data_IF_801551798646
#
_entry.id   IF_801551798646
#
_cell.length_a   1.000
_cell.length_b   1.000
_cell.length_c   1.000
_cell.angle_alpha   90.00
_cell.angle_beta   90.00
_cell.angle_gamma   90.00
#
_symmetry.space_group_name_H-M   'P 1'
#
loop_
_entity.id
_entity.type
_entity.pdbx_description
1 polymer ?
#
# COMPACT_ATOMS: atom_id res chain seq x y z
N UNK A 1 -10.47 3.67 -1.00
CA UNK A 1 -10.68 3.94 -2.54
C UNK A 1 -11.62 4.64 -2.76
N UNK A 2 -12.72 5.20 -2.44
CA UNK A 2 -13.49 6.95 -3.20
C UNK A 2 -12.28 7.87 -3.15
N UNK A 3 -11.13 7.89 -2.28
CA UNK A 3 -10.62 9.20 -2.19
C UNK A 3 -9.19 8.64 -3.44
N UNK A 4 -8.63 7.94 -3.77
CA UNK A 4 -8.13 6.91 -4.56
C UNK A 4 -8.54 7.72 -5.80
N UNK A 5 -10.08 7.80 -6.16
CA UNK A 5 -10.81 8.11 -7.27
C UNK A 5 -10.71 9.49 -7.64
N UNK A 6 -10.85 10.14 -6.52
CA UNK A 6 -10.96 11.81 -6.53
C UNK A 6 -9.74 12.19 -7.04
N UNK A 7 -8.81 11.50 -6.32
CA UNK A 7 -6.99 11.93 -7.01
C UNK A 7 -7.08 11.48 -8.58
N UNK A 8 -7.51 10.24 -8.98
CA UNK A 8 -7.29 9.87 -9.97
C UNK A 8 -8.22 10.21 -11.24
N UNK A 9 -9.42 10.75 -10.64
CA UNK A 9 -10.34 11.00 -11.75
C UNK A 9 -10.27 12.68 -12.14
N UNK A 10 -10.47 13.09 -13.85
CA UNK A 10 -10.32 14.43 -14.21
C UNK A 10 -11.74 15.42 -13.89
N UNK A 11 -11.72 14.89 -13.16
CA UNK A 11 -13.52 15.72 -12.22
C UNK A 11 -14.19 14.63 -11.30
N UNK A 12 -14.56 15.61 -10.46
CA UNK A 12 -15.48 14.92 -9.54
C UNK A 12 -17.19 13.82 -9.58
N UNK A 13 -17.22 14.32 -10.98
CA UNK A 13 -18.24 13.36 -11.74
C UNK A 13 -18.14 12.07 -12.09
N UNK A 14 -16.46 12.31 -12.55
CA UNK A 14 -16.09 10.85 -13.41
C UNK A 14 -15.71 10.09 -12.04
N UNK A 15 -15.29 10.33 -10.74
CA UNK A 15 -14.84 9.84 -9.50
C UNK A 15 -16.28 9.18 -9.25
N UNK A 16 -17.65 9.59 -8.90
CA UNK A 16 -18.78 9.28 -8.69
C UNK A 16 -18.74 8.42 -9.72
N UNK A 17 -18.82 8.54 -10.55
CA UNK A 17 -19.46 7.02 -12.14
C UNK A 17 -18.18 6.00 -11.47
N UNK A 18 -17.17 5.89 -11.41
CA UNK A 18 -15.95 5.44 -11.39
C UNK A 18 -16.22 4.74 -9.65
N UNK A 19 -16.78 5.30 -8.89
CA UNK A 19 -17.29 4.90 -7.26
C UNK A 19 -18.74 3.65 -7.68
N UNK A 20 -19.68 4.52 -8.04
CA UNK A 20 -20.69 3.46 -8.51
C UNK A 20 -20.53 2.48 -9.19
N UNK A 21 -19.94 2.35 -10.13
CA UNK A 21 -19.16 1.08 -11.22
C UNK A 21 -18.95 0.09 -10.22
N UNK A 22 -17.71 0.67 -8.88
CA UNK A 22 -17.46 -0.28 -8.30
C UNK A 22 -18.09 -1.32 -7.10
N UNK A 23 -19.27 -0.63 -6.97
CA UNK A 23 -20.52 -1.06 -5.92
C UNK A 23 -21.72 -1.93 -6.79
N UNK A 24 -21.63 -1.54 -8.16
CA UNK A 24 -22.60 -2.04 -9.11
C UNK A 24 -23.17 -3.63 -8.82
N UNK A 25 -24.24 -3.99 -8.22
CA UNK A 25 -24.34 -5.65 -7.83
C UNK A 25 -24.70 -6.41 -9.18
N UNK A 26 -24.53 -7.44 -9.61
CA UNK A 26 -25.25 -8.09 -10.51
C UNK A 26 -26.35 -8.54 -10.52
N UNK A 27 -27.05 -8.66 -11.65
CA UNK A 27 -28.57 -9.04 -11.64
C UNK A 27 -28.65 -9.33 -11.30
N UNK A 28 -30.06 -9.77 -10.10
CA UNK A 28 -30.67 -10.85 -9.34
C UNK A 28 -30.14 -10.62 -7.51
N UNK A 29 -28.35 -9.76 -7.16
CA UNK A 29 -28.39 -9.95 -5.68
C UNK A 29 -29.07 -8.91 -5.08
N UNK A 30 -28.87 -8.45 -3.48
CA UNK A 30 -29.59 -7.22 -2.98
C UNK A 30 -28.22 -6.24 -3.73
N UNK A 31 -29.20 -5.19 -3.29
CA UNK A 31 -28.10 -3.93 -4.03
C UNK A 31 -27.11 -3.51 -2.98
N UNK A 32 -26.06 -3.24 -3.06
CA UNK A 32 -24.77 -2.59 -2.11
C UNK A 32 -25.78 -1.38 -1.71
N UNK A 33 -25.58 -1.19 -0.52
CA UNK A 33 -25.94 0.64 -0.02
C UNK A 33 -25.06 1.60 -0.48
N UNK A 34 -24.09 1.20 -0.73
CA UNK A 34 -23.06 2.13 -1.40
C UNK A 34 -23.11 2.42 -2.47
N UNK A 35 -23.95 1.76 -3.48
CA UNK A 35 -24.38 1.66 -4.96
C UNK A 35 -25.76 2.55 -4.77
N UNK A 36 -26.38 3.42 -3.92
CA UNK A 36 -27.58 3.93 -3.86
C UNK A 36 -27.45 5.45 -3.77
N UNK A 37 -26.06 5.77 -3.38
CA UNK A 37 -25.75 7.29 -3.26
C UNK A 37 -25.85 8.31 -4.41
N UNK A 38 -26.55 9.48 -4.02
CA UNK A 38 -26.99 10.08 -4.89
C UNK A 38 -25.89 11.33 -5.28
N UNK A 39 -25.73 11.78 -6.32
CA UNK A 39 -24.56 12.46 -6.67
C UNK A 39 -24.37 13.72 -5.59
N UNK A 40 -25.47 14.37 -5.32
CA UNK A 40 -25.94 14.99 -4.27
C UNK A 40 -25.16 15.06 -3.13
N UNK A 41 -25.55 13.92 -2.46
CA UNK A 41 -24.68 13.20 -1.22
C UNK A 41 -23.60 12.86 -1.40
N UNK A 42 -22.84 12.19 -2.59
CA UNK A 42 -21.41 12.47 -3.00
C UNK A 42 -20.54 13.42 -2.75
N UNK A 43 -21.17 14.58 -3.60
CA UNK A 43 -20.65 15.93 -3.21
C UNK A 43 -20.89 16.38 -1.97
N UNK A 44 -21.65 15.86 -0.82
CA UNK A 44 -21.62 16.16 0.51
C UNK A 44 -20.20 16.31 0.90
N UNK A 45 -19.96 14.59 0.58
CA UNK A 45 -18.95 13.56 1.64
C UNK A 45 -17.69 14.74 0.81
N UNK A 46 -17.33 14.65 -0.33
CA UNK A 46 -16.53 15.47 -0.72
C UNK A 46 -16.03 17.10 -0.27
N UNK A 47 -17.17 18.06 -0.30
CA UNK A 47 -16.82 19.01 0.74
C UNK A 47 -16.17 19.32 1.89
N UNK A 48 -17.35 17.87 3.26
CA UNK A 48 -16.90 17.11 4.40
C UNK A 48 -15.05 16.99 4.08
N UNK A 49 -14.88 15.77 3.18
CA UNK A 49 -13.54 15.46 2.87
C UNK A 49 -12.04 16.92 2.72
N UNK A 50 -12.80 17.87 1.34
CA UNK A 50 -11.40 19.23 2.03
C UNK A 50 -12.00 19.90 2.92
N UNK A 51 -12.64 20.21 3.44
CA UNK A 51 -12.93 21.29 4.65
C UNK A 51 -12.07 20.34 5.86
N UNK A 52 -11.58 19.03 5.88
CA UNK A 52 -10.87 18.24 6.89
C UNK A 52 -9.75 18.39 6.55
N UNK A 53 -9.52 18.81 4.97
CA UNK A 53 -7.68 18.61 4.39
C UNK A 53 -7.95 19.97 3.41
N UNK A 54 -7.79 20.89 3.77
CA UNK A 54 -7.90 21.77 2.87
C UNK A 54 -7.13 22.40 1.58
N UNK A 55 -5.67 21.44 1.65
CA UNK A 55 -4.65 21.39 1.36
C UNK A 55 -4.60 20.30 -0.07
N UNK A 56 -5.87 19.58 -0.17
CA UNK A 56 -6.11 18.59 -0.97
C UNK A 56 -7.56 19.40 -1.92
N UNK A 57 -7.92 20.33 -1.75
CA UNK A 57 -9.16 21.13 -2.47
C UNK A 57 -8.51 20.98 -4.42
N UNK A 58 -7.43 22.06 -4.43
CA UNK A 58 -6.47 21.96 -5.56
C UNK A 58 -6.13 21.01 -6.34
N UNK A 59 -6.20 19.58 -5.51
CA UNK A 59 -5.83 18.21 -6.06
C UNK A 59 -6.74 17.37 -6.51
N UNK A 60 -7.75 17.78 -5.75
CA UNK A 60 -9.38 16.45 -6.25
C UNK A 60 -9.59 16.64 -7.76
N UNK A 61 -9.95 15.68 -8.78
CA UNK A 61 -10.97 15.80 -9.63
C UNK A 61 -9.54 16.49 -10.96
N UNK A 62 -8.33 16.10 -10.37
CA UNK A 62 -7.22 17.01 -11.24
C UNK A 62 -6.50 15.61 -11.92
N UNK A 63 -6.81 14.29 -12.02
CA UNK A 63 -5.61 13.39 -12.44
C UNK A 63 -4.31 13.59 -11.56
N UNK A 64 -4.31 13.52 -10.77
CA UNK A 64 -3.29 13.74 -10.28
C UNK A 64 -2.32 12.51 -9.29
N UNK A 65 -3.12 11.06 -9.62
CA UNK A 65 -3.13 10.23 -8.99
C UNK A 65 -1.86 9.44 -10.25
N UNK A 66 -1.56 10.06 -11.42
CA UNK A 66 -0.77 9.64 -12.30
C UNK A 66 0.72 10.21 -12.31
N UNK A 67 0.61 11.27 -12.08
CA UNK A 67 1.65 12.29 -11.35
C UNK A 67 2.45 11.96 -10.44
N UNK A 68 1.61 11.40 -9.25
CA UNK A 68 2.03 10.72 -7.96
C UNK A 68 2.89 9.63 -8.21
N UNK A 69 2.52 8.71 -8.87
CA UNK A 69 2.75 7.42 -9.43
C UNK A 69 3.95 7.81 -10.34
N UNK A 70 3.88 8.95 -10.99
CA UNK A 70 5.24 9.18 -12.13
C UNK A 70 6.86 9.50 -10.94
N UNK A 71 6.38 10.24 -10.29
CA UNK A 71 7.28 10.74 -9.03
C UNK A 71 7.71 9.12 -8.42
N UNK A 72 7.02 8.72 -7.47
CA UNK A 72 7.33 7.51 -7.09
C UNK A 72 8.00 6.47 -7.65
N UNK A 73 8.17 6.09 -9.33
CA UNK A 73 8.75 5.56 -10.02
C UNK A 73 9.67 6.44 -10.36
N UNK A 74 9.75 7.68 -10.20
CA UNK A 74 11.35 8.30 -10.02
C UNK A 74 12.07 7.92 -8.89
N UNK A 75 11.39 8.06 -7.53
CA UNK A 75 11.90 7.52 -6.37
C UNK A 75 13.03 5.41 -6.70
N UNK A 76 11.54 5.16 -7.18
CA UNK A 76 12.18 3.65 -7.30
C UNK A 76 13.30 3.55 -8.39
N UNK A 77 13.43 4.09 -9.00
CA UNK A 77 14.16 4.42 -10.41
C UNK A 77 15.65 4.83 -9.65
N UNK A 78 15.88 5.47 -8.83
CA UNK A 78 16.72 6.38 -8.03
C UNK A 78 17.70 5.10 -7.40
N UNK A 79 16.53 4.41 -6.64
CA UNK A 79 17.04 3.17 -5.76
C UNK A 79 17.61 1.77 -6.69
N UNK A 80 16.96 1.68 -7.49
CA UNK A 80 17.49 0.65 -8.56
C UNK A 80 18.82 0.66 -8.97
N UNK A 81 19.03 2.01 -9.15
CA UNK A 81 20.25 2.58 -9.86
C UNK A 81 21.24 2.12 -8.80
N UNK A 82 21.31 2.66 -7.48
CA UNK A 82 22.15 2.91 -6.48
C UNK A 82 22.79 1.27 -6.20
N UNK A 83 21.52 0.44 -6.07
CA UNK A 83 21.65 -1.00 -5.81
C UNK A 83 22.35 -1.99 -6.60
N UNK A 84 21.87 -1.55 -8.10
CA UNK A 84 22.64 -1.85 -9.23
C UNK A 84 24.43 -1.93 -9.46
N UNK A 85 24.68 -0.09 -8.99
CA UNK A 85 26.06 -0.25 -9.29
C UNK A 85 26.52 -0.86 -8.20
N UNK A 86 26.34 -1.33 -6.45
CA UNK A 86 27.05 -1.91 -5.83
C UNK A 86 26.73 -3.09 -6.30
N UNK A 87 26.11 -3.93 -7.09
CA UNK A 87 25.85 -5.07 -8.10
C UNK A 87 25.47 -5.55 -6.77
N UNK A 88 24.12 -5.38 -5.79
CA UNK A 88 23.62 -5.65 -4.93
C UNK A 88 22.14 -5.86 -5.54
N UNK A 89 21.10 -7.24 -5.67
CA UNK A 89 19.72 -7.63 -6.51
C UNK A 89 18.85 -6.80 -5.30
N UNK A 90 17.93 -6.10 -6.10
CA UNK A 90 16.71 -5.82 -5.36
C UNK A 90 15.49 -6.54 -5.99
N UNK A 91 14.55 -6.56 -5.49
CA UNK A 91 13.19 -6.66 -6.40
C UNK A 91 12.07 -6.14 -5.65
N UNK A 92 11.91 -5.02 -6.95
CA UNK A 92 10.56 -3.76 -6.63
C UNK A 92 9.18 -4.26 -6.57
N UNK A 93 8.34 -4.08 -5.46
CA UNK A 93 6.84 -4.38 -5.72
C UNK A 93 6.21 -2.71 -5.22
N UNK A 94 5.66 -2.32 -6.33
CA UNK A 94 5.17 -1.31 -6.34
C UNK A 94 6.17 -0.15 -5.90
N UNK A 95 5.72 0.68 -4.95
CA UNK A 95 6.55 1.63 -3.82
C UNK A 95 7.47 1.10 -2.78
N UNK A 96 6.95 -0.76 -2.78
CA UNK A 96 8.05 -1.41 -1.47
C UNK A 96 9.26 -2.09 -2.50
N UNK A 97 10.25 -2.21 -1.44
CA UNK A 97 11.44 -2.81 -2.37
C UNK A 97 11.50 -4.18 -1.47
N UNK A 98 12.20 -5.14 -1.80
CA UNK A 98 12.74 -6.67 -1.31
C UNK A 98 14.05 -6.42 -1.27
N UNK A 99 14.94 -6.73 0.16
CA UNK A 99 16.30 -6.73 -0.21
C UNK A 99 16.96 -8.05 0.59
N UNK A 100 17.63 -8.04 0.82
CA UNK A 100 18.82 -9.48 1.48
C UNK A 100 19.00 -8.65 3.19
N UNK A 101 18.17 -9.18 3.41
CA UNK A 101 18.46 -8.71 5.51
C UNK A 101 19.78 -8.14 5.77
N UNK A 102 20.76 -8.28 5.19
CA UNK A 102 22.38 -7.77 5.35
C UNK A 102 22.35 -6.27 4.59
N UNK A 103 21.36 -6.11 3.93
CA UNK A 103 21.15 -4.83 3.12
C UNK A 103 19.86 -3.82 3.62
N UNK A 104 19.41 -4.28 4.71
CA UNK A 104 17.74 -3.54 5.31
C UNK A 104 18.55 -2.10 5.69
N UNK A 105 19.52 -1.48 6.70
CA UNK A 105 20.14 -0.42 6.57
C UNK A 105 20.35 0.37 5.46
N UNK A 106 21.02 -0.28 4.46
CA UNK A 106 21.56 0.59 3.21
C UNK A 106 19.95 0.79 2.58
N UNK A 107 19.47 0.23 2.47
CA UNK A 107 17.80 0.11 1.57
C UNK A 107 17.34 1.45 2.54
N UNK A 108 16.93 1.46 3.39
CA UNK A 108 16.61 2.20 4.35
C UNK A 108 17.39 4.04 4.18
N UNK A 109 18.65 3.90 3.74
CA UNK A 109 19.62 5.07 3.91
C UNK A 109 18.90 5.55 2.23
N UNK A 110 18.86 4.64 1.46
CA UNK A 110 18.86 5.24 0.02
C UNK A 110 17.22 5.57 -0.13
N UNK A 111 16.76 5.07 0.95
CA UNK A 111 15.19 5.07 0.08
C UNK A 111 14.55 6.91 0.66
N UNK A 112 15.65 7.12 2.22
CA UNK A 112 15.42 8.29 2.67
C UNK A 112 16.04 9.55 1.41
N UNK A 113 17.50 9.45 0.71
CA UNK A 113 18.43 10.00 -0.25
C UNK A 113 17.48 10.32 -1.49
N UNK A 114 16.82 9.37 -1.48
CA UNK A 114 16.07 8.92 -2.60
C UNK A 114 14.88 9.45 -2.91
N UNK A 115 13.92 10.06 -1.86
CA UNK A 115 13.15 10.92 -1.53
C UNK A 115 13.69 12.42 -1.46
N UNK A 116 14.89 12.89 -0.41
CA UNK A 116 15.13 14.09 -0.53
C UNK A 116 15.43 14.42 -1.60
N UNK A 117 16.68 13.46 -2.29
CA UNK A 117 16.41 14.30 -3.53
C UNK A 117 15.44 15.09 -4.81
N UNK A 118 14.34 13.82 -4.86
CA UNK A 118 13.12 13.94 -5.38
C UNK A 118 12.52 14.84 -5.35
N UNK A 119 11.70 15.19 -3.68
CA UNK A 119 10.99 15.55 -3.35
C UNK A 119 11.25 16.44 -2.38
N UNK A 120 12.66 17.08 -2.01
CA UNK A 120 13.21 17.97 -1.52
C UNK A 120 12.61 17.56 0.44
N UNK A 121 12.28 16.16 0.64
CA UNK A 121 12.27 16.02 1.93
C UNK A 121 12.54 14.43 1.73
N UNK A 122 12.82 13.82 3.68
CA UNK A 122 12.54 12.66 3.70
C UNK A 122 11.79 12.22 4.08
N UNK A 123 10.83 10.71 3.61
CA UNK A 123 9.85 10.16 4.07
C UNK A 123 9.94 8.55 4.85
N UNK A 124 9.14 8.29 5.69
CA UNK A 124 9.42 7.26 6.67
C UNK A 124 8.95 6.42 5.68
N UNK A 125 9.61 5.20 6.04
CA UNK A 125 9.26 3.78 5.32
C UNK A 125 8.63 2.79 6.46
N UNK A 126 7.90 1.94 6.24
CA UNK A 126 7.74 1.02 7.46
C UNK A 126 8.47 -0.20 6.90
N UNK A 127 8.95 -1.32 7.65
CA UNK A 127 9.60 -2.72 7.36
C UNK A 127 8.46 -3.84 7.70
N UNK A 128 8.14 -4.37 6.55
CA UNK A 128 6.81 -5.18 6.68
C UNK A 128 7.02 -6.86 7.70
N UNK A 129 8.69 -7.02 7.45
CA UNK A 129 9.26 -7.95 8.35
C UNK A 129 9.98 -8.01 9.52
N UNK A 130 9.93 -8.51 10.60
CA UNK A 130 10.94 -8.48 11.77
C UNK A 130 12.61 -9.17 10.94
N UNK A 131 13.61 -8.77 11.09
CA UNK A 131 14.82 -9.30 10.51
C UNK A 131 15.34 -10.01 12.12
N UNK A 132 16.03 -10.36 11.87
CA UNK A 132 17.42 -11.61 12.69
C UNK A 132 18.23 -10.19 13.92
N UNK A 133 18.34 -9.05 13.27
CA UNK A 133 19.04 -8.22 14.54
C UNK A 133 17.95 -7.83 15.51
N UNK A 134 16.41 -7.98 14.93
CA UNK A 134 15.83 -7.15 15.86
C UNK A 134 15.20 -8.52 16.61
N UNK A 135 15.34 -9.61 16.73
CA UNK A 135 15.32 -10.77 17.54
C UNK A 135 16.22 -11.11 17.99
N UNK A 136 17.41 -11.15 17.75
CA UNK A 136 18.51 -11.10 18.32
C UNK A 136 18.70 -10.05 19.93
N UNK A 137 18.25 -8.72 19.69
CA UNK A 137 17.84 -7.33 20.46
C UNK A 137 17.28 -8.04 21.59
N UNK A 138 15.91 -8.88 21.18
CA UNK A 138 15.27 -9.11 22.28
C UNK A 138 15.80 -10.14 23.48
N UNK A 139 16.79 -10.76 22.68
CA UNK A 139 17.38 -12.04 23.88
C UNK A 139 17.91 -11.25 25.14
N UNK A 140 17.95 -9.77 24.83
CA UNK A 140 18.85 -8.76 26.17
C UNK A 140 17.72 -8.84 27.08
N UNK A 141 16.43 -9.03 26.96
CA UNK A 141 15.52 -9.04 27.35
C UNK A 141 14.91 -10.33 28.51
N UNK A 142 14.49 -9.96 29.92
CA UNK A 142 14.32 -11.12 30.77
C UNK A 142 13.29 -12.00 30.59
N UNK A 143 12.17 -11.59 29.72
CA UNK A 143 11.24 -12.21 29.44
C UNK A 143 11.69 -12.87 27.70
N UNK A 144 11.62 -14.60 28.22
CA UNK A 144 11.26 -15.66 27.96
C UNK A 144 10.12 -15.84 26.61
N UNK A 145 9.19 -15.56 26.75
CA UNK A 145 7.87 -15.65 26.64
C UNK A 145 7.72 -14.48 25.37
N UNK A 146 8.11 -13.29 25.40
CA UNK A 146 8.57 -12.21 24.37
C UNK A 146 9.24 -12.72 23.55
N UNK A 147 10.48 -13.11 24.05
CA UNK A 147 11.84 -13.24 22.99
C UNK A 147 11.10 -14.62 22.35
N UNK A 148 10.86 -15.49 22.50
CA UNK A 148 10.12 -16.94 21.80
C UNK A 148 9.27 -16.54 20.86
N UNK A 149 8.40 -15.55 21.29
CA UNK A 149 7.21 -14.87 20.54
C UNK A 149 7.72 -14.31 19.04
N UNK A 150 8.65 -13.34 19.29
CA UNK A 150 9.60 -13.08 18.18
C UNK A 150 10.37 -14.37 17.56
N UNK A 151 10.82 -15.07 17.98
CA UNK A 151 11.91 -15.71 17.18
C UNK A 151 10.98 -16.64 16.55
N UNK A 152 9.86 -17.13 16.88
CA UNK A 152 8.62 -18.14 16.23
C UNK A 152 8.26 -17.32 15.12
N UNK A 153 7.99 -15.73 15.06
CA UNK A 153 7.58 -15.01 14.33
C UNK A 153 8.37 -14.96 13.17
N UNK A 154 10.02 -15.10 13.23
CA UNK A 154 10.72 -14.69 12.28
C UNK A 154 11.10 -15.83 11.78
N UNK A 155 10.99 -16.94 12.31
CA UNK A 155 11.00 -18.32 11.52
C UNK A 155 9.80 -18.77 10.79
N UNK A 156 8.80 -18.16 10.92
CA UNK A 156 7.59 -18.36 10.17
C UNK A 156 7.63 -17.79 8.57
N UNK A 157 7.70 -18.73 7.79
CA UNK A 157 7.41 -17.75 6.33
C UNK A 157 6.75 -17.71 5.82
N UNK A 158 5.79 -18.16 6.92
CA UNK A 158 4.20 -17.52 6.43
C UNK A 158 3.82 -16.42 7.18
N UNK A 159 2.46 -15.66 7.04
CA UNK A 159 2.01 -14.48 8.17
C UNK A 159 1.92 -15.41 9.19
N UNK A 160 1.52 -15.01 10.39
CA UNK A 160 0.76 -15.83 11.73
C UNK A 160 -0.13 -16.17 11.27
N UNK A 161 -1.45 -14.94 10.48
CA UNK A 161 -2.54 -15.11 10.35
C UNK A 161 -2.86 -15.05 9.04
N UNK A 162 -3.66 -15.42 8.06
CA UNK A 162 -3.89 -15.77 6.70
C UNK A 162 -5.04 -14.09 6.90
N UNK A 163 -4.61 -13.19 5.56
CA UNK A 163 -5.86 -12.40 5.46
C UNK A 163 -7.03 -12.69 5.26
N UNK A 164 -7.86 -11.82 5.19
CA UNK A 164 -9.21 -12.22 4.25
C UNK A 164 -9.45 -12.74 3.18
N UNK A 165 -8.58 -11.04 2.06
CA UNK A 165 -8.51 -11.66 1.24
C UNK A 165 -7.64 -12.77 0.79
N UNK A 166 -6.78 -13.20 1.25
CA UNK A 166 -5.99 -14.89 0.87
C UNK A 166 -6.69 -16.01 1.24
N UNK A 167 -7.65 -15.94 2.13
CA UNK A 167 -8.87 -16.87 2.49
C UNK A 167 -9.94 -16.77 1.12
N UNK A 168 -10.31 -15.48 0.93
CA UNK A 168 -11.08 -15.09 -0.10
C UNK A 168 -10.97 -16.23 -1.32
N UNK A 169 -9.39 -15.78 -1.69
CA UNK A 169 -8.49 -15.91 -3.22
C UNK A 169 -8.37 -17.38 -2.89
N UNK A 170 -8.16 -17.92 -1.88
CA UNK A 170 -7.71 -19.40 -2.07
C UNK A 170 -8.99 -20.06 -1.90
N UNK A 171 -10.24 -19.60 -1.15
CA UNK A 171 -11.59 -20.83 -1.52
C UNK A 171 -11.74 -20.43 -3.02
N UNK A 172 -11.65 -18.99 -3.91
CA UNK A 172 -11.84 -18.87 -5.39
C UNK A 172 -11.29 -19.54 -5.85
N UNK A 173 -10.37 -19.91 -5.71
CA UNK A 173 -8.96 -20.93 -6.27
C UNK A 173 -9.36 -22.12 -6.18
N UNK A 174 -10.10 -22.73 -5.28
CA UNK A 174 -10.29 -24.04 -4.60
C UNK A 174 -11.69 -24.24 -5.47
N UNK A 175 -12.90 -23.61 -5.31
CA UNK A 175 -14.11 -23.51 -6.45
C UNK A 175 -13.27 -23.92 -7.63
N UNK A 176 -12.62 -23.05 -8.39
CA UNK A 176 -12.04 -23.02 -10.07
C UNK A 176 -11.37 -24.57 -10.10
N UNK A 177 -10.81 -24.98 -9.30
CA UNK A 177 -10.35 -26.53 -9.56
C UNK A 177 -11.25 -27.41 -9.46
N UNK A 178 -12.22 -27.46 -8.62
CA UNK A 178 -13.30 -28.40 -8.69
C UNK A 178 -14.16 -28.08 -9.86
N UNK A 179 -14.03 -27.19 -10.37
CA UNK A 179 -14.94 -27.29 -11.68
C UNK A 179 -14.51 -27.77 -12.88
N UNK A 180 -12.75 -27.86 -13.26
CA UNK A 180 -12.47 -28.25 -14.16
C UNK A 180 -12.31 -29.97 -13.86
#
# INVERSE_FOLDING_TARGET
MAVMMLLNAHSISKAYFALMNTYKTPKGEAKDPRSTITYSEFEKYVEAFINKHPSLENLIGKDQGIRLMYVDSQIIEAIIRNFISNKLPILCVHDSIIVEEQHVELARAEMKAATNKILGTELSFDQNRLTYDVVQGTFTYKDKDFTNHYFDYFRSVLPLEATTRHITNLRTFNNWKTTT
#
